data_IF_479569053330
#
_entry.id   IF_479569053330
#
_cell.length_a   1.000
_cell.length_b   1.000
_cell.length_c   1.000
_cell.angle_alpha   90.00
_cell.angle_beta   90.00
_cell.angle_gamma   90.00
#
_symmetry.space_group_name_H-M   'P 1'
#
loop_
_entity.id
_entity.type
_entity.pdbx_description
1 polymer ?
#
# COMPACT_ATOMS: atom_id res chain seq x y z
N UNK A 1 15.68 -16.02 -5.16
CA UNK A 1 16.15 -15.86 -5.44
C UNK A 1 16.18 -14.78 -4.90
N UNK A 2 16.12 -14.51 -5.30
CA UNK A 2 16.85 -14.06 -5.14
C UNK A 2 16.57 -12.88 -5.26
N UNK A 3 16.16 -12.66 -5.71
CA UNK A 3 16.02 -12.12 -6.01
C UNK A 3 15.65 -11.28 -6.34
N UNK A 4 15.37 -11.27 -6.07
CA UNK A 4 15.00 -10.43 -6.01
C UNK A 4 15.57 -9.62 -6.12
N UNK A 5 15.30 -8.90 -6.30
CA UNK A 5 16.47 -8.67 -6.42
C UNK A 5 16.20 -6.76 -6.98
N UNK A 6 16.68 -6.22 -6.01
CA UNK A 6 16.61 -4.86 -6.62
C UNK A 6 17.61 -4.54 -6.99
N UNK A 7 18.49 -4.91 -7.45
CA UNK A 7 19.27 -4.47 -8.59
C UNK A 7 18.75 -4.23 -9.80
N UNK A 8 17.38 -5.25 -9.87
CA UNK A 8 16.84 -4.97 -11.40
C UNK A 8 15.73 -3.96 -11.27
N UNK A 9 15.76 -3.17 -10.42
CA UNK A 9 14.86 -1.86 -9.96
C UNK A 9 15.00 -0.53 -10.17
N UNK A 10 14.41 0.63 -10.63
CA UNK A 10 14.98 1.96 -11.04
C UNK A 10 15.02 2.42 -9.37
N UNK A 11 15.88 3.37 -8.95
CA UNK A 11 15.85 3.94 -7.77
C UNK A 11 14.60 4.63 -7.49
N UNK A 12 13.85 5.07 -8.76
CA UNK A 12 12.64 5.90 -8.56
C UNK A 12 11.54 5.58 -9.23
N UNK A 13 9.95 5.46 -9.40
CA UNK A 13 8.97 5.68 -9.67
C UNK A 13 8.37 7.34 -9.82
N UNK A 14 7.93 6.90 -11.24
CA UNK A 14 6.51 8.07 -11.70
C UNK A 14 5.76 7.71 -10.30
N UNK A 15 4.86 9.08 -10.29
CA UNK A 15 3.71 8.98 -9.43
C UNK A 15 2.32 7.64 -10.31
N UNK A 16 2.57 7.54 -11.63
CA UNK A 16 1.67 6.51 -12.11
C UNK A 16 2.61 5.24 -11.74
N UNK A 17 3.62 4.99 -12.32
CA UNK A 17 4.18 3.50 -11.94
C UNK A 17 4.00 3.36 -10.34
N UNK A 18 4.09 4.30 -9.22
CA UNK A 18 3.61 3.97 -8.00
C UNK A 18 2.60 3.72 -7.64
N UNK A 19 1.52 4.12 -8.37
CA UNK A 19 0.22 3.64 -7.66
C UNK A 19 -0.15 2.77 -8.21
N UNK A 20 0.07 2.26 -9.24
CA UNK A 20 -0.01 1.13 -10.13
C UNK A 20 0.53 -0.17 -9.19
N UNK A 21 2.10 -0.09 -8.90
CA UNK A 21 2.03 -1.01 -7.80
C UNK A 21 1.42 -1.02 -6.86
N UNK A 22 0.99 0.05 -6.20
CA UNK A 22 0.57 -0.30 -4.78
C UNK A 22 -0.67 -0.98 -5.26
N UNK A 23 -1.56 -1.11 -6.08
CA UNK A 23 -2.68 -1.53 -7.02
C UNK A 23 -2.49 -3.06 -7.11
N UNK A 24 -1.24 -2.93 -7.39
CA UNK A 24 -0.99 -4.82 -7.85
C UNK A 24 -0.34 -5.62 -6.46
N UNK A 25 -0.36 -4.92 -5.46
CA UNK A 25 0.19 -5.26 -4.69
C UNK A 25 -1.16 -5.64 -3.36
N UNK A 26 -2.24 -4.95 -3.87
CA UNK A 26 -3.95 -5.14 -3.30
C UNK A 26 -3.93 -6.10 -3.90
N UNK A 27 -4.33 -6.10 -5.14
CA UNK A 27 -4.27 -7.55 -5.98
C UNK A 27 -3.83 -8.89 -5.93
N UNK A 28 -2.37 -8.84 -5.63
CA UNK A 28 -1.53 -9.73 -5.29
C UNK A 28 -2.72 -10.69 -4.07
N UNK A 29 -2.97 -9.75 -2.65
CA UNK A 29 -3.53 -10.17 -1.85
C UNK A 29 -4.50 -11.26 -2.21
N UNK A 30 -5.54 -10.04 -2.60
CA UNK A 30 -6.86 -10.87 -3.15
C UNK A 30 -6.70 -11.87 -3.77
N UNK A 31 -5.19 -11.83 -4.83
CA UNK A 31 -5.41 -13.31 -5.32
C UNK A 31 -4.83 -14.79 -4.12
N UNK A 32 -4.23 -14.21 -3.27
CA UNK A 32 -4.14 -15.44 -2.69
C UNK A 32 -5.28 -15.94 -1.45
N UNK A 33 -6.51 -14.67 -1.60
CA UNK A 33 -7.32 -15.54 -0.99
C UNK A 33 -8.62 -16.59 -1.68
N UNK A 34 -8.76 -17.45 -1.14
CA UNK A 34 -10.34 -18.43 -1.88
C UNK A 34 -11.37 -17.79 -2.24
N UNK A 35 -11.50 -16.98 -0.60
CA UNK A 35 -13.13 -16.56 -0.81
C UNK A 35 -12.87 -15.11 -0.10
N UNK A 36 -12.45 -13.98 -0.63
CA UNK A 36 -12.00 -12.81 -0.58
C UNK A 36 -13.21 -12.42 0.06
N UNK A 37 -13.24 -11.39 1.27
CA UNK A 37 -14.18 -10.86 1.69
C UNK A 37 -14.51 -9.50 0.75
N UNK A 38 -15.96 -9.19 1.03
CA UNK A 38 -16.32 -8.20 0.13
C UNK A 38 -15.44 -6.70 -0.22
N UNK A 39 -15.16 -6.84 1.64
CA UNK A 39 -14.54 -5.42 1.19
C UNK A 39 -13.47 -5.42 0.94
N UNK A 40 -12.59 -6.41 0.70
CA UNK A 40 -11.62 -6.09 -0.11
C UNK A 40 -11.69 -6.29 -1.39
N UNK A 41 -12.73 -7.32 -1.93
CA UNK A 41 -13.29 -6.82 -3.47
C UNK A 41 -13.45 -5.19 -3.51
N UNK A 42 -14.13 -5.26 -3.11
CA UNK A 42 -14.60 -3.34 -3.35
C UNK A 42 -13.29 -2.70 -3.26
N UNK A 43 -12.39 -2.65 -2.17
CA UNK A 43 -11.29 -1.79 -2.65
C UNK A 43 -10.58 -2.20 -3.39
N UNK A 44 -10.60 -3.61 -4.59
CA UNK A 44 -9.78 -3.51 -5.51
C UNK A 44 -10.34 -3.22 -6.64
N UNK A 45 -11.36 -2.76 -6.40
CA UNK A 45 -12.63 -2.62 -7.96
C UNK A 45 -12.18 -0.59 -7.82
N UNK A 46 -12.29 -0.33 -5.88
CA UNK A 46 -12.15 1.19 -5.85
C UNK A 46 -10.50 1.45 -6.77
N UNK A 47 -9.57 0.99 -6.37
CA UNK A 47 -8.41 1.33 -6.89
C UNK A 47 -8.53 1.15 -8.39
N UNK A 48 -9.10 0.05 -9.09
CA UNK A 48 -9.38 -0.02 -10.58
C UNK A 48 -9.52 0.98 -11.16
N UNK A 49 -11.09 1.17 -10.65
CA UNK A 49 -11.89 2.12 -11.45
C UNK A 49 -12.78 3.54 -11.32
N UNK A 50 -12.42 3.70 -9.58
CA UNK A 50 -13.45 4.74 -8.83
C UNK A 50 -12.62 6.09 -9.54
N UNK A 51 -13.78 6.91 -10.29
CA UNK A 51 -12.77 8.19 -10.22
C UNK A 51 -12.55 9.25 -9.28
N UNK A 52 -12.27 8.83 -8.46
CA UNK A 52 -11.72 9.39 -7.60
C UNK A 52 -10.09 8.82 -6.71
N UNK A 53 -9.57 7.62 -7.62
CA UNK A 53 -8.63 7.02 -7.11
C UNK A 53 -7.59 7.85 -7.17
N UNK A 54 -7.46 8.55 -8.08
CA UNK A 54 -5.89 9.79 -8.46
C UNK A 54 -6.09 10.42 -8.11
N UNK A 55 -6.67 11.24 -7.47
CA UNK A 55 -6.78 12.36 -6.38
C UNK A 55 -6.57 11.74 -4.76
N UNK A 56 -7.06 10.65 -4.88
CA UNK A 56 -7.39 10.19 -3.14
C UNK A 56 -5.69 9.74 -3.38
N UNK A 57 -5.35 9.00 -4.54
CA UNK A 57 -3.84 8.69 -4.43
C UNK A 57 -3.10 9.80 -4.29
N UNK A 58 -3.00 10.92 -4.62
CA UNK A 58 -1.91 12.28 -4.79
C UNK A 58 -2.54 12.73 -3.32
N UNK A 59 -3.08 12.61 -2.84
CA UNK A 59 -3.63 13.38 -1.19
C UNK A 59 -2.73 11.75 -0.26
N UNK A 60 -2.88 10.91 -0.65
CA UNK A 60 -1.73 9.40 -0.25
C UNK A 60 -0.07 10.36 -0.18
N UNK A 61 -0.06 10.54 -1.15
CA UNK A 61 1.24 10.87 -1.47
C UNK A 61 1.90 11.99 -0.79
N UNK A 62 1.25 13.06 -0.51
CA UNK A 62 1.54 14.58 0.36
C UNK A 62 1.29 13.74 1.63
N UNK A 63 0.64 13.04 2.23
CA UNK A 63 0.70 12.13 3.34
C UNK A 63 2.13 11.87 3.47
N UNK A 64 2.78 11.00 2.95
CA UNK A 64 3.75 10.20 2.84
C UNK A 64 4.99 11.20 2.87
N UNK A 65 4.94 12.25 1.95
CA UNK A 65 5.94 13.17 1.76
C UNK A 65 6.07 13.98 3.12
N UNK A 66 4.53 14.09 4.07
CA UNK A 66 5.32 15.02 5.53
C UNK A 66 5.44 13.83 6.50
N UNK A 67 5.30 12.71 6.42
CA UNK A 67 5.31 11.98 8.30
C UNK A 67 6.80 11.57 8.02
N UNK A 68 7.70 12.27 7.51
CA UNK A 68 8.96 11.59 7.53
C UNK A 68 9.73 10.87 7.37
N UNK A 69 9.20 9.47 6.48
CA UNK A 69 10.00 8.51 5.93
C UNK A 69 9.94 7.57 6.99
N UNK A 70 8.37 7.44 7.37
CA UNK A 70 8.48 6.12 8.71
C UNK A 70 7.86 5.00 7.97
N UNK A 71 8.01 5.16 7.07
CA UNK A 71 7.26 3.84 6.26
C UNK A 71 8.76 2.90 6.02
N UNK A 72 9.84 2.80 6.32
CA UNK A 72 11.05 2.03 6.12
C UNK A 72 10.74 0.69 6.38
N UNK A 73 10.50 -0.20 5.73
CA UNK A 73 10.24 -2.01 5.99
C UNK A 73 11.21 -2.17 6.68
N UNK A 74 12.11 -2.16 7.07
CA UNK A 74 13.79 -2.33 7.92
C UNK A 74 13.27 -2.34 9.67
N UNK A 75 11.74 -1.45 9.51
CA UNK A 75 12.09 -0.65 11.09
C UNK A 75 10.94 -1.22 11.71
N UNK A 76 10.88 -2.62 11.71
CA UNK A 76 9.79 -3.61 12.45
C UNK A 76 9.83 -2.27 13.69
N UNK A 77 8.24 -2.30 13.58
CA UNK A 77 7.21 -1.97 14.74
C UNK A 77 6.78 -0.29 14.50
N UNK A 78 7.21 0.43 13.31
CA UNK A 78 7.55 1.24 13.30
C UNK A 78 6.04 2.15 13.32
N UNK A 79 4.53 1.59 12.64
CA UNK A 79 3.87 1.82 12.86
C UNK A 79 2.80 1.44 14.10
N UNK A 80 3.69 0.42 14.54
CA UNK A 80 2.77 0.73 16.21
C UNK A 80 2.62 1.55 17.02
N UNK A 81 4.08 2.65 16.89
CA UNK A 81 4.01 3.17 18.16
C UNK A 81 3.45 4.83 17.16
N UNK A 82 3.06 4.89 15.98
CA UNK A 82 2.38 6.41 15.65
C UNK A 82 0.73 6.45 16.11
N UNK A 83 0.77 7.53 17.04
CA UNK A 83 -0.56 7.69 17.53
C UNK A 83 -1.28 8.31 16.75
N UNK A 84 -0.93 8.86 15.53
CA UNK A 84 -1.77 9.63 14.44
C UNK A 84 -2.11 8.33 13.43
N UNK A 85 -2.41 7.20 13.66
CA UNK A 85 -2.37 6.06 12.34
C UNK A 85 -4.00 6.24 12.91
N UNK A 86 -4.91 6.03 11.49
CA UNK A 86 -6.04 6.10 12.13
C UNK A 86 -7.09 4.84 12.53
N UNK A 87 -6.13 3.92 11.93
CA UNK A 87 -6.86 2.19 12.48
C UNK A 87 -5.56 1.38 12.41
N UNK A 88 -5.39 0.89 14.06
CA UNK A 88 -4.97 0.34 13.98
C UNK A 88 -5.71 -1.63 14.31
N UNK A 89 -5.46 -2.56 13.50
CA UNK A 89 -6.13 -3.66 13.86
C UNK A 89 -5.74 -4.29 15.52
N UNK A 90 -7.01 -4.76 15.86
CA UNK A 90 -6.76 -5.31 16.83
C UNK A 90 -6.33 -6.85 16.72
N UNK A 91 -5.50 -7.30 17.51
CA UNK A 91 -5.17 -8.85 17.32
C UNK A 91 -3.81 -8.93 16.46
N UNK A 92 -4.02 -7.56 16.17
CA UNK A 92 -3.01 -7.43 14.89
C UNK A 92 -3.26 -8.14 13.55
N UNK A 93 -4.09 -8.72 13.76
CA UNK A 93 -4.35 -9.43 12.49
C UNK A 93 -5.13 -9.99 12.43
N UNK A 94 -4.82 -9.64 12.01
CA UNK A 94 -5.48 -10.08 10.97
C UNK A 94 -5.34 -10.84 10.15
#
# INVERSE_FOLDING_TARGET
MSEDSVANLPDSLTLDESFRAAFYMVLQYLELKQEPSEDIVLLTQYLWTDSARWQDWLEAVRRALSDGGLADPDHEGVYKDRPDMPYVPKGGRA
#
